data_IF_814962979876
#
_entry.id   IF_814962979876
#
_cell.length_a   1.000
_cell.length_b   1.000
_cell.length_c   1.000
_cell.angle_alpha   90.00
_cell.angle_beta   90.00
_cell.angle_gamma   90.00
#
_symmetry.space_group_name_H-M   'P 1'
#
loop_
_entity.id
_entity.type
_entity.pdbx_description
1 polymer ?
#
# COMPACT_ATOMS: atom_id res chain seq x y z
N UNK A 1 24.10 10.74 20.50
CA UNK A 1 24.11 10.43 18.99
C UNK A 1 23.00 11.22 19.03
N UNK A 2 22.80 12.50 18.01
CA UNK A 2 21.82 12.88 17.25
C UNK A 2 21.16 12.05 16.36
N UNK A 3 20.07 11.59 16.23
CA UNK A 3 19.37 11.05 15.06
C UNK A 3 18.35 11.87 14.13
N UNK A 4 18.33 11.56 12.83
CA UNK A 4 18.68 12.14 11.77
C UNK A 4 18.07 11.50 10.76
N UNK A 5 17.32 10.02 10.68
CA UNK A 5 16.70 9.89 9.77
C UNK A 5 15.66 8.86 10.31
N UNK A 6 14.40 9.36 9.44
CA UNK A 6 13.31 8.92 9.19
C UNK A 6 13.21 8.26 8.60
N UNK A 7 12.56 6.77 9.31
CA UNK A 7 12.44 5.62 8.47
C UNK A 7 10.71 5.51 8.30
N UNK A 8 10.72 5.73 6.49
CA UNK A 8 8.83 5.71 6.06
C UNK A 8 8.61 4.58 5.23
N UNK A 9 7.66 3.82 5.39
CA UNK A 9 7.19 3.22 4.43
C UNK A 9 5.87 3.42 4.12
N UNK A 10 5.53 3.26 2.88
CA UNK A 10 4.08 2.59 2.09
C UNK A 10 4.03 1.21 1.56
N UNK A 11 2.67 1.23 1.63
CA UNK A 11 1.89 -0.28 0.84
C UNK A 11 0.19 0.61 0.28
N UNK A 12 0.05 0.17 -1.07
CA UNK A 12 -1.29 0.21 -1.95
C UNK A 12 -1.82 -1.40 -1.51
N UNK A 13 -2.92 -1.44 -0.53
CA UNK A 13 -3.54 -2.77 -1.37
C UNK A 13 -5.29 -2.48 -2.14
N UNK A 14 -5.05 -3.06 -2.73
CA UNK A 14 -6.37 -3.56 -3.66
C UNK A 14 -7.53 -3.99 -3.23
N UNK A 15 -8.25 -4.14 -3.93
CA UNK A 15 -9.68 -5.24 -3.81
C UNK A 15 -8.74 -6.57 -4.34
N UNK A 16 -9.66 -7.69 -3.64
CA UNK A 16 -10.08 -8.86 -4.01
C UNK A 16 -10.84 -9.18 -5.00
N UNK A 17 -10.94 -10.43 -5.71
CA UNK A 17 -12.32 -10.83 -6.12
C UNK A 17 -13.54 -11.37 -5.34
N UNK A 18 -13.16 -11.00 -4.03
CA UNK A 18 -14.66 -11.36 -3.45
C UNK A 18 -15.35 -9.67 -3.36
N UNK A 19 -14.35 -8.62 -3.44
CA UNK A 19 -15.03 -7.00 -3.18
C UNK A 19 -15.94 -6.81 -4.45
N UNK A 20 -16.71 -5.97 -3.96
CA UNK A 20 -17.75 -4.86 -4.62
C UNK A 20 -17.16 -4.36 -5.50
N UNK A 21 -16.98 -4.84 -7.13
CA UNK A 21 -16.55 -3.11 -7.53
C UNK A 21 -16.66 -2.06 -7.48
N UNK A 22 -15.79 -0.97 -8.36
CA UNK A 22 -15.93 0.51 -7.58
C UNK A 22 -15.60 0.56 -5.92
N UNK A 23 -14.76 -0.33 -5.73
CA UNK A 23 -14.20 0.03 -3.79
C UNK A 23 -13.01 0.83 -4.17
N UNK A 24 -12.42 1.45 -2.98
CA UNK A 24 -10.96 2.45 -2.91
C UNK A 24 -10.20 0.80 -2.78
N UNK A 25 -8.83 1.45 -3.38
CA UNK A 25 -7.84 1.13 -2.84
C UNK A 25 -7.64 1.49 -1.51
N UNK A 26 -6.65 1.14 -0.36
CA UNK A 26 -5.96 1.36 0.58
C UNK A 26 -5.06 1.51 0.49
N UNK A 27 -4.11 2.97 1.16
CA UNK A 27 -3.10 3.66 0.59
C UNK A 27 -3.21 3.29 2.39
N UNK A 28 -2.02 2.46 2.85
CA UNK A 28 -1.14 2.54 4.25
C UNK A 28 0.45 3.53 4.24
N UNK A 29 0.89 4.44 5.02
CA UNK A 29 1.45 4.64 5.54
C UNK A 29 1.99 5.17 6.91
N UNK A 30 3.84 4.24 7.28
CA UNK A 30 4.08 4.46 8.82
C UNK A 30 5.20 4.93 8.58
N UNK A 31 5.71 5.63 9.61
CA UNK A 31 7.49 5.84 9.90
C UNK A 31 7.29 5.75 11.12
N UNK A 32 8.39 5.89 11.59
CA UNK A 32 9.41 5.43 13.08
C UNK A 32 9.16 7.03 13.64
N UNK A 33 8.76 6.41 14.93
CA UNK A 33 8.97 7.58 16.08
C UNK A 33 9.80 7.99 16.43
N UNK A 34 10.72 6.65 16.42
CA UNK A 34 12.20 6.87 17.36
C UNK A 34 12.60 6.46 16.59
N UNK A 35 14.09 6.54 16.66
CA UNK A 35 15.31 6.51 15.88
C UNK A 35 16.12 4.60 16.22
N UNK A 36 15.64 4.27 17.29
CA UNK A 36 15.71 2.68 17.67
C UNK A 36 14.82 1.92 16.46
N UNK A 37 13.72 2.61 15.38
CA UNK A 37 13.24 1.97 14.90
C UNK A 37 12.38 1.02 15.70
N UNK A 38 12.06 0.95 16.77
CA UNK A 38 11.53 0.42 17.62
C UNK A 38 9.83 0.59 17.80
N UNK A 39 9.57 1.87 17.94
CA UNK A 39 7.93 2.56 17.60
C UNK A 39 7.51 3.03 16.07
N UNK A 40 6.58 2.43 15.82
CA UNK A 40 6.07 3.05 14.31
C UNK A 40 4.64 4.00 14.46
N UNK A 41 4.02 5.06 14.02
CA UNK A 41 3.12 5.72 13.56
C UNK A 41 2.65 5.08 12.22
N UNK A 42 1.12 4.97 11.92
CA UNK A 42 0.55 4.81 10.82
C UNK A 42 -0.38 5.22 10.54
N UNK A 43 -0.73 5.57 9.17
CA UNK A 43 -2.13 6.06 9.08
C UNK A 43 -2.78 5.85 7.65
N UNK A 44 -3.97 5.67 6.99
CA UNK A 44 -4.65 5.38 6.48
C UNK A 44 -5.31 6.20 5.71
N UNK A 45 -5.33 6.01 4.30
CA UNK A 45 -6.51 6.76 2.85
C UNK A 45 -6.87 5.95 2.68
N UNK A 46 -7.82 6.37 1.81
CA UNK A 46 -8.36 6.16 0.47
C UNK A 46 -8.03 6.60 -0.86
N UNK A 47 -8.42 5.73 -1.67
CA UNK A 47 -7.50 6.21 -3.09
C UNK A 47 -8.68 5.51 -4.03
N UNK A 48 -8.64 5.92 -5.14
CA UNK A 48 -9.11 5.33 -6.26
C UNK A 48 -9.03 3.95 -6.24
N UNK A 49 -9.77 3.02 -6.59
CA UNK A 49 -9.61 1.64 -6.95
C UNK A 49 -8.70 1.46 -7.96
N UNK A 50 -7.87 0.25 -7.97
CA UNK A 50 -6.58 0.18 -8.80
C UNK A 50 -5.47 0.72 -8.98
N UNK A 51 -5.93 2.06 -8.57
CA UNK A 51 -4.33 2.81 -8.48
C UNK A 51 -3.35 2.63 -7.55
N UNK A 52 -2.17 1.84 -8.24
CA UNK A 52 -0.90 2.14 -7.38
C UNK A 52 0.06 2.58 -6.97
N UNK A 53 0.11 3.88 -7.76
CA UNK A 53 0.62 5.13 -7.25
C UNK A 53 0.12 6.03 -6.23
N UNK A 54 0.55 6.25 -4.93
CA UNK A 54 0.04 6.80 -4.06
C UNK A 54 0.54 8.52 -4.75
N UNK A 55 -1.31 8.84 -4.24
CA UNK A 55 -1.23 10.09 -4.61
C UNK A 55 -1.99 10.95 -3.38
N UNK A 56 -1.15 12.39 -3.65
CA UNK A 56 -1.56 13.01 -2.35
C UNK A 56 -0.87 12.53 -0.62
N UNK A 57 0.80 12.24 -1.07
CA UNK A 57 0.89 11.54 0.02
C UNK A 57 1.58 12.42 0.66
N UNK A 58 1.99 14.12 0.47
CA UNK A 58 2.49 14.84 0.92
C UNK A 58 1.59 15.44 2.40
N UNK A 59 0.29 15.45 1.89
CA UNK A 59 -0.83 15.45 3.39
C UNK A 59 -0.67 14.37 3.85
N UNK A 60 -0.77 12.91 3.44
CA UNK A 60 -0.71 12.02 4.29
C UNK A 60 0.81 12.17 5.69
N UNK A 61 1.62 12.50 5.01
CA UNK A 61 3.40 12.44 5.83
C UNK A 61 3.03 13.85 6.71
N UNK A 62 2.29 14.92 6.65
CA UNK A 62 2.29 16.30 7.68
C UNK A 62 2.42 15.25 8.94
N UNK A 63 1.45 14.71 9.39
CA UNK A 63 1.34 14.17 10.58
C UNK A 63 2.80 13.59 10.51
N UNK A 64 3.04 12.66 10.40
CA UNK A 64 4.62 11.88 10.80
C UNK A 64 5.60 12.85 10.66
N UNK A 65 5.81 14.02 10.19
CA UNK A 65 6.60 14.90 9.83
C UNK A 65 6.74 15.62 11.27
N UNK A 66 5.41 16.22 11.62
CA UNK A 66 5.09 16.91 13.12
C UNK A 66 5.39 15.99 14.15
N UNK A 67 4.84 15.06 14.17
CA UNK A 67 5.52 13.79 15.24
C UNK A 67 6.67 13.79 15.43
N UNK A 68 7.52 13.57 14.35
CA UNK A 68 8.89 13.72 14.38
C UNK A 68 9.46 15.11 15.26
N UNK A 69 9.15 16.06 14.66
CA UNK A 69 9.65 17.58 15.00
C UNK A 69 8.87 17.33 16.52
N UNK A 70 7.81 17.34 17.03
CA UNK A 70 7.39 17.21 18.26
C UNK A 70 8.39 16.62 19.47
N UNK A 71 8.42 15.20 18.83
CA UNK A 71 9.48 14.46 19.52
C UNK A 71 10.95 14.26 19.55
N UNK A 72 11.20 14.93 18.36
CA UNK A 72 13.16 15.42 18.71
C UNK A 72 13.55 16.76 18.74
N UNK A 73 12.42 17.52 18.72
CA UNK A 73 12.61 18.99 18.69
C UNK A 73 13.11 19.61 17.26
N UNK A 74 13.47 19.21 16.15
CA UNK A 74 14.48 19.09 15.27
C UNK A 74 13.56 18.41 13.89
N UNK A 75 14.22 19.09 12.86
CA UNK A 75 14.00 18.43 11.40
C UNK A 75 14.79 17.52 11.10
N UNK A 76 13.96 16.04 10.65
CA UNK A 76 14.60 15.41 9.81
C UNK A 76 15.96 15.35 8.79
N UNK A 77 17.28 15.29 8.89
CA UNK A 77 17.84 15.48 7.49
C UNK A 77 17.82 14.26 6.65
N UNK A 78 17.75 13.14 6.37
CA UNK A 78 17.32 12.33 5.73
C UNK A 78 15.89 11.45 6.41
N UNK A 79 15.63 11.01 5.35
CA UNK A 79 14.10 9.72 5.02
C UNK A 79 14.74 8.56 4.59
N UNK A 80 14.59 7.22 4.93
CA UNK A 80 14.84 6.12 4.29
C UNK A 80 13.34 5.59 3.64
N UNK A 81 13.25 5.33 2.82
CA UNK A 81 11.64 5.49 2.08
C UNK A 81 11.81 3.42 1.97
N UNK A 82 11.28 2.91 2.44
CA UNK A 82 10.73 1.49 1.48
C UNK A 82 9.13 1.46 1.03
N UNK A 83 8.98 1.22 -0.16
CA UNK A 83 7.86 1.02 -0.65
C UNK A 83 7.46 -0.35 -1.35
N UNK A 84 6.63 -0.67 -0.56
CA UNK A 84 5.82 -2.39 -1.38
C UNK A 84 4.88 -2.63 -1.92
N UNK A 85 4.65 -2.93 -3.06
CA UNK A 85 3.74 -3.26 -4.46
C UNK A 85 3.80 -2.65 -5.61
N UNK A 86 4.89 -2.19 -5.54
CA UNK A 86 5.20 -1.20 -7.22
C UNK A 86 5.87 -2.61 -7.83
N UNK A 87 5.29 -1.93 -9.49
CA UNK A 87 6.48 -2.81 -10.43
C UNK A 87 7.22 -2.31 -11.18
N UNK A 88 8.49 -2.58 -12.24
CA UNK A 88 9.55 -2.21 -12.48
C UNK A 88 9.06 -0.87 -12.94
N UNK A 89 8.48 -1.19 -14.10
CA UNK A 89 7.34 0.22 -14.36
C UNK A 89 6.50 1.31 -14.09
N UNK A 90 6.78 1.13 -12.66
CA UNK A 90 6.14 2.01 -12.10
C UNK A 90 6.55 3.30 -11.49
N UNK A 91 8.35 2.74 -11.62
CA UNK A 91 9.17 3.34 -10.62
C UNK A 91 9.22 4.86 -11.22
N UNK A 92 9.39 5.95 -12.21
CA UNK A 92 9.93 6.63 -12.81
C UNK A 92 8.48 7.57 -12.04
N UNK A 93 7.19 7.05 -11.75
CA UNK A 93 6.23 7.54 -11.37
C UNK A 93 6.29 7.45 -9.92
N UNK A 94 6.61 6.59 -9.08
CA UNK A 94 7.00 6.75 -7.61
C UNK A 94 7.83 7.90 -7.33
N UNK A 95 8.74 7.91 -8.16
CA UNK A 95 9.87 8.99 -7.82
C UNK A 95 9.01 10.47 -8.18
N UNK A 96 8.34 10.55 -9.31
CA UNK A 96 7.72 11.99 -9.81
C UNK A 96 6.66 12.52 -8.96
N UNK A 97 5.82 10.94 -8.48
CA UNK A 97 4.43 11.19 -7.56
C UNK A 97 4.64 11.58 -5.94
N UNK A 98 5.34 9.82 -5.86
CA UNK A 98 5.43 9.75 -4.03
C UNK A 98 6.86 10.84 -3.84
N UNK A 99 7.86 10.25 -4.06
CA UNK A 99 9.05 10.49 -3.64
C UNK A 99 9.19 12.55 -3.50
N UNK A 100 8.69 13.15 -4.82
CA UNK A 100 8.24 14.64 -4.65
C UNK A 100 7.09 14.91 -3.66
N UNK A 101 6.36 14.04 -3.48
CA UNK A 101 5.58 13.99 -2.28
C UNK A 101 6.25 14.18 -0.42
N UNK A 102 6.71 13.25 -0.64
CA UNK A 102 8.02 13.36 0.85
C UNK A 102 8.59 14.42 0.83
N UNK A 103 9.30 15.06 -0.24
CA UNK A 103 9.85 16.33 0.02
C UNK A 103 8.98 17.81 0.14
N UNK A 104 7.86 17.54 -0.60
CA UNK A 104 6.60 18.92 -0.12
C UNK A 104 6.27 18.92 1.10
N UNK A 105 5.97 17.57 2.12
CA UNK A 105 5.89 17.20 3.19
C UNK A 105 6.49 18.29 4.15
N UNK A 106 7.78 17.73 3.53
CA UNK A 106 8.99 18.29 4.47
C UNK A 106 8.98 19.79 4.58
N UNK A 107 9.20 19.98 2.80
CA UNK A 107 9.23 21.95 2.93
C UNK A 107 8.10 22.75 3.63
N UNK A 108 6.96 22.10 3.63
CA UNK A 108 5.44 22.01 4.51
C UNK A 108 5.83 22.67 5.93
N UNK A 109 6.45 21.34 6.78
CA UNK A 109 6.98 21.73 8.38
C UNK A 109 8.13 22.26 8.14
N UNK A 110 8.91 22.76 7.14
CA UNK A 110 10.09 23.68 7.58
C UNK A 110 9.25 25.02 7.55
N UNK A 111 7.99 25.61 6.40
CA UNK A 111 7.81 26.60 6.51
C UNK A 111 6.94 27.01 7.75
N UNK A 112 6.11 26.24 8.34
CA UNK A 112 5.57 25.61 9.31
C UNK A 112 5.96 25.85 10.90
N UNK A 113 7.44 25.93 10.30
CA UNK A 113 8.58 25.18 12.27
C UNK A 113 9.70 26.12 12.22
N UNK A 114 9.96 26.56 11.35
CA UNK A 114 11.40 27.31 10.75
C UNK A 114 11.19 28.59 11.81
N UNK A 115 12.06 28.84 12.54
CA UNK A 115 12.27 30.03 13.20
C UNK A 115 13.08 30.88 12.36
N UNK A 116 13.02 32.54 12.46
CA UNK A 116 14.23 33.27 11.60
C UNK A 116 15.44 33.10 11.77
N UNK A 117 15.95 32.82 10.90
CA UNK A 117 17.40 32.67 11.01
C UNK A 117 17.79 30.99 11.52
N UNK A 118 17.23 30.08 11.76
CA UNK A 118 17.56 28.68 11.01
C UNK A 118 17.80 28.19 9.96
N UNK A 119 19.15 27.87 9.47
CA UNK A 119 19.49 27.39 8.45
C UNK A 119 18.84 25.56 8.71
N UNK A 120 17.79 25.35 8.03
CA UNK A 120 17.56 23.64 7.41
C UNK A 120 17.59 23.62 6.15
N UNK A 121 19.05 22.02 6.40
CA UNK A 121 19.68 21.78 5.43
C UNK A 121 18.12 20.64 4.33
N UNK A 122 18.55 20.50 3.01
CA UNK A 122 17.89 20.39 2.05
C UNK A 122 17.95 18.68 2.26
N UNK A 123 16.18 17.91 2.78
CA UNK A 123 16.10 16.37 2.69
C UNK A 123 16.95 16.03 1.90
N UNK A 124 18.03 14.63 2.38
CA UNK A 124 17.88 13.58 1.29
C UNK A 124 17.08 12.05 1.76
N UNK A 125 16.87 11.80 0.44
CA UNK A 125 15.55 10.51 0.34
C UNK A 125 16.63 9.97 -0.10
N UNK A 126 16.50 8.44 -0.03
CA UNK A 126 16.96 6.89 0.12
C UNK A 126 15.55 6.46 -0.25
N UNK A 127 14.85 6.37 -1.20
CA UNK A 127 13.97 5.26 -2.22
C UNK A 127 14.24 4.11 -2.35
N UNK A 128 13.57 2.44 -1.70
CA UNK A 128 14.13 1.49 -2.04
C UNK A 128 12.55 0.67 -1.84
N UNK A 129 12.38 -0.08 -3.49
CA UNK A 129 11.54 -0.57 -3.54
C UNK A 129 11.62 -1.87 -3.04
N UNK A 130 10.39 -2.49 -2.49
CA UNK A 130 9.99 -3.74 -1.80
C UNK A 130 9.29 -4.58 -2.67
N UNK A 131 10.09 -6.18 -3.32
CA UNK A 131 9.30 -6.46 -4.06
C UNK A 131 9.23 -7.94 -2.95
N UNK A 132 8.07 -8.31 -2.41
CA UNK A 132 7.58 -9.65 -1.71
C UNK A 132 7.28 -11.23 -2.32
N UNK A 133 6.64 -10.69 -3.71
CA UNK A 133 6.03 -11.27 -4.32
C UNK A 133 6.51 -11.81 -5.51
N UNK A 134 7.19 -12.66 -5.80
CA UNK A 134 7.58 -13.07 -7.37
C UNK A 134 8.00 -14.41 -7.61
N UNK A 135 8.63 -14.64 -8.55
CA UNK A 135 8.37 -15.90 -9.09
C UNK A 135 10.31 -16.50 -8.98
N UNK A 136 11.32 -15.63 -8.67
CA UNK A 136 12.42 -16.16 -8.09
C UNK A 136 12.68 -16.92 -6.58
N UNK A 137 13.38 -18.39 -6.45
CA UNK A 137 13.46 -19.40 -5.69
C UNK A 137 14.93 -19.46 -5.41
N UNK A 138 15.34 -19.39 -4.43
CA UNK A 138 17.01 -20.42 -3.80
C UNK A 138 16.89 -21.15 -3.55
N UNK A 139 17.75 -22.08 -3.66
CA UNK A 139 18.06 -23.68 -2.91
C UNK A 139 19.53 -23.71 -2.68
N UNK A 140 20.03 -24.13 -1.64
CA UNK A 140 21.44 -24.16 -1.36
C UNK A 140 21.84 -25.29 -1.84
N UNK A 141 23.31 -24.85 -2.36
CA UNK A 141 23.91 -26.04 -3.16
C UNK A 141 24.50 -27.29 -1.78
N UNK A 142 25.13 -26.63 -1.14
CA UNK A 142 25.25 -27.09 0.23
C UNK A 142 24.57 -27.71 1.46
N UNK A 143 24.79 -28.48 1.98
CA UNK A 143 24.07 -29.17 3.41
C UNK A 143 23.99 -27.98 4.41
N UNK A 144 25.42 -27.42 4.38
CA UNK A 144 25.75 -26.51 5.60
C UNK A 144 24.75 -25.03 5.56
N UNK A 145 24.42 -24.68 4.17
CA UNK A 145 23.64 -23.57 3.89
C UNK A 145 22.33 -23.92 3.94
N UNK A 146 21.88 -25.31 4.14
CA UNK A 146 20.75 -25.65 4.46
C UNK A 146 19.90 -25.55 5.74
N UNK A 147 18.64 -25.05 5.86
CA UNK A 147 18.31 -25.06 7.40
C UNK A 147 17.49 -26.86 7.31
N UNK A 148 17.93 -27.20 8.55
CA UNK A 148 17.81 -28.36 8.93
C UNK A 148 16.15 -29.40 8.99
N UNK A 149 15.10 -28.08 8.91
CA UNK A 149 13.95 -28.58 9.11
C UNK A 149 12.97 -28.29 7.62
N UNK A 150 13.30 -27.76 6.39
CA UNK A 150 12.82 -27.64 5.49
C UNK A 150 13.84 -27.00 4.27
N UNK A 151 15.12 -27.63 4.30
CA UNK A 151 15.90 -27.49 2.82
C UNK A 151 15.49 -26.15 2.51
N UNK A 152 15.58 -25.50 2.97
CA UNK A 152 15.44 -23.80 2.25
C UNK A 152 16.65 -23.03 2.96
N UNK A 153 17.44 -22.24 1.75
CA UNK A 153 18.68 -21.36 2.38
C UNK A 153 18.45 -20.20 3.55
N UNK A 154 19.54 -21.00 4.76
CA UNK A 154 19.53 -20.09 5.76
C UNK A 154 19.05 -18.73 5.64
N UNK A 155 18.67 -18.01 6.75
CA UNK A 155 18.13 -16.63 6.59
C UNK A 155 19.72 -15.65 6.77
N UNK A 156 19.51 -14.80 5.89
CA UNK A 156 20.78 -13.77 5.65
C UNK A 156 21.27 -14.05 4.62
N UNK A 157 20.67 -15.21 3.51
CA UNK A 157 20.99 -15.15 2.40
C UNK A 157 21.10 -13.58 1.27
N UNK A 158 22.43 -13.47 1.36
CA UNK A 158 22.25 -12.22 -0.05
C UNK A 158 22.80 -12.81 -1.31
N UNK A 159 21.77 -12.48 -2.42
CA UNK A 159 22.44 -12.40 -3.45
C UNK A 159 22.48 -11.15 -4.22
N UNK A 160 23.38 -10.50 -4.69
CA UNK A 160 24.16 -9.04 -5.11
C UNK A 160 24.47 -9.54 -6.64
N UNK A 161 24.42 -10.69 -7.35
CA UNK A 161 25.06 -10.68 -8.49
C UNK A 161 23.92 -11.44 -9.61
N UNK A 162 24.81 -11.79 -10.38
CA UNK A 162 24.20 -12.62 -11.89
C UNK A 162 22.51 -11.89 -12.12
N UNK A 163 21.76 -12.30 -11.34
CA UNK A 163 20.39 -11.93 -11.30
C UNK A 163 19.38 -11.03 -10.78
N UNK A 164 20.23 -9.79 -10.06
CA UNK A 164 19.56 -8.88 -9.63
C UNK A 164 19.52 -7.84 -10.51
N UNK A 165 19.36 -7.53 -11.83
CA UNK A 165 19.38 -6.68 -12.77
C UNK A 165 17.64 -6.43 -12.62
N UNK A 166 16.85 -5.67 -13.03
CA UNK A 166 15.28 -5.18 -12.85
C UNK A 166 14.77 -5.39 -14.54
N UNK A 167 15.73 -6.27 -15.48
CA UNK A 167 15.18 -6.83 -16.05
C UNK A 167 14.78 -7.90 -16.41
N UNK A 168 15.07 -9.05 -15.03
CA UNK A 168 14.86 -10.33 -15.25
C UNK A 168 13.23 -10.20 -14.74
N UNK A 169 12.27 -10.72 -15.98
CA UNK A 169 11.24 -11.55 -15.84
C UNK A 169 11.07 -13.07 -15.26
N UNK A 170 10.27 -13.03 -13.89
CA UNK A 170 10.55 -14.18 -13.64
C UNK A 170 8.80 -15.04 -13.39
N UNK A 171 9.07 -16.35 -14.01
CA UNK A 171 7.62 -16.76 -13.87
C UNK A 171 8.47 -18.05 -13.09
N UNK A 172 7.27 -18.46 -11.99
CA UNK A 172 7.69 -19.83 -10.54
C UNK A 172 6.54 -19.84 -10.14
N UNK A 173 6.12 -21.16 -10.49
CA UNK A 173 5.70 -21.94 -9.82
C UNK A 173 5.81 -23.19 -8.95
N UNK A 174 4.81 -22.70 -7.49
CA UNK A 174 4.90 -23.54 -6.00
C UNK A 174 6.11 -23.93 -5.66
N UNK A 175 6.21 -23.48 -4.48
CA UNK A 175 7.31 -23.88 -2.91
C UNK A 175 8.46 -23.95 -2.91
N UNK A 176 9.05 -22.69 -2.49
CA UNK A 176 10.55 -22.69 -1.55
C UNK A 176 10.34 -21.39 -1.24
N UNK A 177 11.15 -20.99 -0.08
CA UNK A 177 11.14 -19.71 0.68
C UNK A 177 10.92 -18.08 -0.42
N UNK A 178 10.08 -17.81 -0.61
CA UNK A 178 10.08 -16.01 -1.10
C UNK A 178 11.31 -15.11 -0.36
N UNK A 179 12.15 -14.86 -0.92
CA UNK A 179 13.16 -14.04 -0.61
C UNK A 179 12.49 -12.58 -0.96
N UNK A 180 12.75 -11.34 -0.19
CA UNK A 180 12.27 -10.34 -1.18
C UNK A 180 13.55 -9.64 -2.36
N UNK A 181 13.02 -8.65 -2.97
CA UNK A 181 14.09 -8.76 -3.81
C UNK A 181 13.89 -6.40 -3.64
N UNK A 182 15.04 -6.25 -3.20
CA UNK A 182 15.03 -4.66 -3.04
C UNK A 182 15.41 -3.65 -4.16
N UNK A 183 15.01 -2.59 -4.47
CA UNK A 183 15.57 -2.35 -5.86
C UNK A 183 15.36 -0.55 -5.22
N UNK A 184 17.61 0.17 -5.48
CA UNK A 184 17.16 1.38 -4.99
C UNK A 184 16.64 2.10 -5.97
N UNK A 185 15.47 3.22 -6.20
CA UNK A 185 15.26 3.90 -6.94
C UNK A 185 15.83 5.53 -6.88
N UNK A 186 16.04 5.76 -5.77
CA UNK A 186 17.15 6.70 -5.60
C UNK A 186 17.81 6.91 -4.04
N UNK A 187 18.99 7.61 -3.96
CA UNK A 187 20.16 7.30 -2.92
C UNK A 187 20.48 8.85 -2.45
N UNK A 188 20.01 9.77 -2.47
CA UNK A 188 20.40 11.20 -1.90
C UNK A 188 21.04 11.06 -0.77
N UNK A 189 21.22 10.01 0.37
CA UNK A 189 21.82 10.08 1.24
C UNK A 189 23.45 9.25 0.82
N UNK A 190 23.55 9.25 0.09
CA UNK A 190 24.94 8.26 -1.04
C UNK A 190 25.68 7.16 0.03
N UNK A 191 24.50 6.03 0.97
CA UNK A 191 24.68 4.77 1.14
C UNK A 191 25.36 3.69 0.05
N UNK A 192 26.21 3.36 0.89
CA UNK A 192 27.01 1.82 0.14
C UNK A 192 25.58 1.11 -0.20
N UNK A 193 26.06 0.31 -1.12
CA UNK A 193 25.15 -0.95 -1.25
C UNK A 193 25.45 -1.63 -0.04
N UNK A 194 26.56 -2.08 0.69
CA UNK A 194 27.00 -2.80 1.78
C UNK A 194 26.10 -2.28 3.48
N UNK A 195 25.86 -1.05 3.14
CA UNK A 195 25.16 -0.25 4.23
C UNK A 195 24.03 -0.37 3.87
N UNK A 196 23.09 -0.15 2.82
CA UNK A 196 21.76 -0.58 2.95
C UNK A 196 21.30 -2.27 3.21
N UNK A 197 22.03 -3.13 2.67
CA UNK A 197 22.06 -4.36 3.00
C UNK A 197 21.72 -4.55 4.43
N UNK A 198 22.93 -4.18 4.98
CA UNK A 198 23.37 -4.59 6.73
C UNK A 198 21.61 -4.05 7.07
N UNK A 199 21.59 -2.50 6.93
CA UNK A 199 20.40 -1.96 7.54
C UNK A 199 19.23 -2.59 7.08
N UNK A 200 18.90 -2.86 6.13
CA UNK A 200 17.54 -3.57 5.37
C UNK A 200 17.55 -4.95 6.61
N UNK A 201 18.80 -5.72 6.28
CA UNK A 201 18.87 -7.19 7.27
C UNK A 201 18.64 -6.67 8.42
N UNK A 202 18.90 -5.83 8.83
CA UNK A 202 18.71 -5.83 10.64
C UNK A 202 17.82 -5.15 10.84
N UNK A 203 16.92 -4.08 10.06
CA UNK A 203 15.19 -3.69 10.12
C UNK A 203 14.57 -4.88 9.73
N UNK A 204 15.03 -5.93 9.23
CA UNK A 204 14.10 -7.27 9.62
C UNK A 204 13.91 -7.82 11.21
N UNK A 205 14.65 -8.14 11.59
CA UNK A 205 15.19 -8.33 13.29
C UNK A 205 14.35 -7.15 14.28
N UNK A 206 13.64 -6.11 13.84
CA UNK A 206 13.33 -5.30 15.10
C UNK A 206 11.47 -5.89 15.05
N UNK A 207 10.98 -6.65 14.60
CA UNK A 207 9.94 -6.29 14.63
C UNK A 207 9.18 -7.14 15.94
N UNK A 208 8.44 -6.25 16.44
CA UNK A 208 7.75 -6.32 17.86
C UNK A 208 6.94 -8.02 18.49
N UNK A 209 6.57 -8.23 16.97
CA UNK A 209 5.17 -9.20 17.24
C UNK A 209 6.00 -10.55 17.69
N UNK A 210 6.96 -10.62 17.48
CA UNK A 210 8.28 -12.07 17.01
C UNK A 210 9.65 -12.15 17.33
N UNK A 211 9.90 -13.04 18.17
CA UNK A 211 11.77 -12.92 18.37
C UNK A 211 12.12 -13.43 17.30
N UNK A 212 11.85 -13.57 16.80
CA UNK A 212 12.55 -14.01 14.59
C UNK A 212 12.75 -13.07 14.06
N UNK A 213 13.73 -12.90 12.85
CA UNK A 213 13.36 -12.52 11.92
C UNK A 213 12.28 -12.60 10.76
N UNK A 214 11.76 -11.24 10.29
CA UNK A 214 10.92 -11.51 9.49
C UNK A 214 11.73 -11.11 7.80
N UNK A 215 10.65 -12.11 6.97
CA UNK A 215 10.91 -12.28 5.51
C UNK A 215 11.11 -11.06 4.73
N UNK A 216 11.19 -9.79 5.24
CA UNK A 216 11.80 -8.34 4.53
C UNK A 216 11.49 -7.24 5.71
N UNK A 217 12.12 -5.90 5.17
CA UNK A 217 12.02 -4.90 6.54
C UNK A 217 11.09 -4.61 6.74
N UNK A 218 11.12 -4.77 7.73
CA UNK A 218 10.29 -4.29 9.23
C UNK A 218 9.50 -2.93 8.61
N UNK A 219 9.71 -1.82 8.18
CA UNK A 219 8.83 -0.86 7.73
C UNK A 219 7.77 -1.36 6.67
N UNK A 220 8.23 -2.08 5.35
CA UNK A 220 7.25 -1.91 4.72
C UNK A 220 6.30 -2.90 5.18
N UNK A 221 6.56 -4.34 6.53
CA UNK A 221 5.76 -5.24 6.75
C UNK A 221 4.79 -4.48 7.89
N UNK A 222 5.15 -3.47 8.58
CA UNK A 222 4.45 -2.39 9.03
C UNK A 222 3.03 -1.79 8.07
N UNK A 223 3.30 -1.12 7.07
CA UNK A 223 2.44 -0.68 6.01
C UNK A 223 1.68 -1.98 5.80
N UNK A 224 2.03 -3.07 5.25
CA UNK A 224 1.35 -4.52 5.06
C UNK A 224 -0.25 -4.43 6.38
N UNK A 225 0.60 -4.54 7.49
CA UNK A 225 -0.26 -4.53 8.81
C UNK A 225 -1.46 -3.68 8.69
N UNK A 226 -1.26 -2.62 8.45
CA UNK A 226 -1.85 -1.37 8.72
C UNK A 226 -2.97 -1.47 7.29
N UNK A 227 -2.30 -2.00 6.01
CA UNK A 227 -3.37 -2.35 5.12
C UNK A 227 -4.15 -3.03 5.52
N UNK A 228 -3.93 -4.70 5.81
CA UNK A 228 -4.59 -5.63 6.65
C UNK A 228 -5.82 -4.84 7.16
N UNK A 229 -5.30 -3.93 8.30
CA UNK A 229 -6.43 -3.64 9.39
C UNK A 229 -7.67 -3.04 8.44
N UNK A 230 -7.05 -1.58 7.57
CA UNK A 230 -7.52 -0.97 6.67
C UNK A 230 -9.24 -1.97 5.79
N UNK A 231 -8.34 -3.04 5.26
CA UNK A 231 -9.71 -3.97 5.10
C UNK A 231 -10.63 -4.46 6.03
N UNK A 232 -10.31 -4.56 6.94
CA UNK A 232 -10.81 -4.65 8.34
C UNK A 232 -12.24 -3.69 8.41
N UNK A 233 -12.04 -2.56 8.24
CA UNK A 233 -12.54 -1.68 8.55
C UNK A 233 -13.16 -1.51 7.35
N UNK A 234 -13.49 -1.97 6.20
CA UNK A 234 -14.06 -1.78 4.80
C UNK A 234 -14.55 -3.25 4.53
N UNK A 235 -14.79 -4.32 5.40
CA UNK A 235 -15.13 -5.45 5.23
C UNK A 235 -16.28 -5.53 4.94
N UNK A 236 -17.10 -5.06 5.51
CA UNK A 236 -18.90 -5.15 4.21
C UNK A 236 -18.63 -4.79 2.97
N UNK A 237 -17.71 -3.95 2.30
CA UNK A 237 -17.48 -3.86 0.81
C UNK A 237 -16.82 -4.79 0.15
N UNK A 238 -15.24 -4.96 0.76
CA UNK A 238 -13.81 -5.79 0.50
C UNK A 238 -14.86 -7.69 0.56
N UNK A 239 -15.78 -7.70 1.66
CA UNK A 239 -16.06 -9.23 1.49
C UNK A 239 -17.65 -9.02 1.57
N UNK A 240 -18.27 -8.80 1.41
CA UNK A 240 -19.99 -8.49 1.44
C UNK A 240 -20.63 -9.25 1.39
N UNK A 241 -21.99 -9.88 2.78
CA UNK A 241 -22.96 -11.06 2.58
C UNK A 241 -23.43 -10.95 1.25
N UNK A 242 -24.15 -12.05 1.54
CA UNK A 242 -25.38 -11.91 0.50
C UNK A 242 -26.32 -10.80 0.19
N UNK A 243 -26.52 -10.20 1.16
CA UNK A 243 -27.85 -8.91 0.79
C UNK A 243 -27.36 -8.04 0.18
N UNK A 244 -26.08 -7.72 0.84
CA UNK A 244 -25.17 -6.83 0.39
C UNK A 244 -24.89 -6.52 -0.64
N UNK A 245 -24.69 -7.80 -1.28
CA UNK A 245 -24.05 -8.35 -2.91
C UNK A 245 -25.19 -8.43 -3.76
N UNK A 246 -26.54 -8.52 -3.17
CA UNK A 246 -27.46 -8.59 -3.67
C UNK A 246 -28.39 -6.94 -4.08
N UNK A 247 -28.13 -6.44 -3.14
CA UNK A 247 -28.51 -4.36 -3.36
C UNK A 247 -27.62 -4.18 -4.21
N UNK A 248 -26.03 -4.14 -3.90
CA UNK A 248 -24.96 -3.90 -5.51
C UNK A 248 -25.84 -4.53 -6.52
N UNK A 249 -26.07 -5.66 -6.97
CA UNK A 249 -26.35 -5.89 -8.10
C UNK A 249 -27.33 -5.30 -8.89
N UNK A 250 -28.50 -5.36 -7.97
CA UNK A 250 -29.68 -4.43 -8.23
C UNK A 250 -29.42 -2.83 -8.69
N UNK A 251 -28.79 -2.22 -8.32
CA UNK A 251 -28.43 -1.01 -8.25
C UNK A 251 -27.18 -1.39 -9.64
N UNK A 252 -26.39 -1.86 -9.98
CA UNK A 252 -25.85 -2.30 -10.78
C UNK A 252 -26.19 -2.78 -12.32
N UNK A 253 -27.52 -3.21 -12.03
CA UNK A 253 -28.61 -3.58 -13.13
C UNK A 253 -29.31 -2.23 -13.72
N UNK A 254 -29.67 -1.39 -12.66
CA UNK A 254 -30.09 -0.29 -12.98
C UNK A 254 -29.60 0.36 -13.55
N UNK A 255 -28.38 0.68 -13.23
CA UNK A 255 -27.33 1.46 -13.91
C UNK A 255 -26.81 1.34 -15.48
N UNK A 256 -26.40 -0.01 -16.02
CA UNK A 256 -26.55 -0.38 -17.12
C UNK A 256 -27.53 -0.65 -17.72
N UNK A 257 -28.81 -0.74 -17.40
CA UNK A 257 -29.86 -0.08 -18.17
C UNK A 257 -30.06 1.70 -18.80
N UNK A 258 -29.90 2.37 -18.02
CA UNK A 258 -29.83 3.53 -18.22
C UNK A 258 -28.74 3.75 -19.29
N UNK A 259 -27.78 3.68 -18.76
CA UNK A 259 -26.46 3.56 -20.07
C UNK A 259 -26.91 2.84 -20.92
N UNK A 260 -27.52 2.07 -21.21
CA UNK A 260 -28.22 1.10 -22.68
C UNK A 260 -29.04 1.76 -22.71
N UNK A 261 -30.09 2.80 -22.52
CA UNK A 261 -31.02 3.10 -22.63
C UNK A 261 -30.23 4.67 -23.62
N UNK A 262 -29.30 5.34 -23.02
CA UNK A 262 -28.95 6.89 -23.58
C UNK A 262 -28.15 6.50 -25.05
N UNK A 263 -27.58 4.84 -24.71
CA UNK A 263 -27.12 4.38 -26.02
C UNK A 263 -27.99 4.50 -27.08
N UNK A 264 -29.03 3.67 -27.03
CA UNK A 264 -30.03 3.52 -27.99
C UNK A 264 -30.71 4.39 -28.53
N UNK A 265 -30.73 5.53 -27.93
CA UNK A 265 -31.66 6.94 -27.92
C UNK A 265 -30.38 7.90 -28.84
N UNK A 266 -29.46 7.34 -28.11
CA UNK A 266 -28.24 8.56 -29.43
C UNK A 266 -28.36 7.47 -30.58
N UNK A 267 -28.33 6.37 -31.19
CA UNK A 267 -28.43 5.43 -32.26
C UNK A 267 -29.52 5.84 -33.06
N UNK A 268 -31.10 5.69 -32.51
CA UNK A 268 -31.92 6.08 -32.96
C UNK A 268 -31.84 7.57 -33.91
N UNK A 269 -30.97 8.49 -33.34
CA UNK A 269 -30.86 9.98 -33.73
C UNK A 269 -30.17 9.60 -35.26
N UNK A 270 -29.31 8.45 -35.56
CA UNK A 270 -28.30 8.38 -36.43
C UNK A 270 -28.54 7.29 -37.27
N UNK A 271 -30.04 7.05 -37.50
CA UNK A 271 -30.52 6.56 -38.51
C UNK A 271 -29.36 6.57 -40.19
N UNK A 272 -28.64 5.61 -40.47
CA UNK A 272 -28.28 5.15 -41.29
C UNK A 272 -27.16 3.87 -41.32
N UNK A 273 -27.63 2.80 -40.72
CA UNK A 273 -27.06 1.68 -41.02
C UNK A 273 -27.90 0.39 -41.06
N UNK A 274 -26.96 -0.90 -42.13
CA UNK A 274 -27.47 -2.17 -42.40
C UNK A 274 -26.76 -3.25 -41.08
N UNK A 275 -27.78 -3.79 -40.58
CA UNK A 275 -27.21 -4.77 -39.41
C UNK A 275 -26.98 -6.24 -40.77
N UNK A 276 -25.91 -7.01 -40.59
CA UNK A 276 -25.08 -7.75 -40.76
C UNK A 276 -23.85 -7.68 -41.33
N UNK A 277 -22.87 -7.41 -40.40
CA UNK A 277 -21.13 -7.58 -39.99
C UNK A 277 -21.01 -7.57 -38.92
N UNK A 278 -19.52 -8.65 -38.64
CA UNK A 278 -18.95 -8.28 -37.25
C UNK A 278 -18.68 -6.37 -36.60
N UNK A 279 -18.88 -6.83 -35.23
CA UNK A 279 -18.80 -5.53 -34.13
C UNK A 279 -17.61 -4.68 -35.31
N UNK A 280 -17.90 -3.70 -35.42
CA UNK A 280 -17.09 -2.48 -35.98
C UNK A 280 -16.42 -2.11 -34.42
N UNK A 281 -14.72 -1.61 -34.83
CA UNK A 281 -13.85 -1.02 -34.12
C UNK A 281 -14.30 -0.05 -33.26
N UNK A 282 -15.63 1.15 -33.90
CA UNK A 282 -16.35 2.24 -33.63
C UNK A 282 -17.49 1.27 -32.04
N UNK A 283 -17.96 -0.02 -32.05
CA UNK A 283 -19.00 -0.38 -31.58
C UNK A 283 -18.33 -0.91 -30.40
N UNK A 284 -17.27 -1.62 -30.32
CA UNK A 284 -15.95 -2.17 -29.07
C UNK A 284 -15.68 -0.81 -28.72
N UNK A 285 -15.45 0.33 -29.11
CA UNK A 285 -15.31 1.38 -28.32
C UNK A 285 -16.48 2.23 -27.56
N UNK A 286 -17.58 2.15 -28.08
CA UNK A 286 -18.76 3.04 -27.46
C UNK A 286 -19.31 1.57 -26.25
N UNK A 287 -18.73 0.25 -26.60
CA UNK A 287 -19.23 -0.46 -25.55
C UNK A 287 -17.97 -0.53 -23.81
N UNK A 288 -16.70 -0.18 -24.37
CA UNK A 288 -15.63 0.31 -23.66
C UNK A 288 -15.91 1.48 -22.43
N UNK A 289 -16.38 2.45 -23.55
CA UNK A 289 -17.00 4.03 -22.70
C UNK A 289 -18.11 3.63 -21.98
N UNK A 290 -18.94 2.80 -22.46
CA UNK A 290 -20.02 2.65 -21.67
C UNK A 290 -20.35 1.78 -20.42
N UNK A 291 -18.82 0.67 -20.08
CA UNK A 291 -18.32 0.31 -18.93
C UNK A 291 -17.57 1.05 -18.14
N UNK A 292 -17.28 2.15 -18.64
CA UNK A 292 -16.19 3.28 -17.97
C UNK A 292 -17.68 4.24 -17.14
N UNK A 293 -18.50 4.58 -17.96
CA UNK A 293 -19.35 4.79 -17.31
C UNK A 293 -20.59 4.03 -16.44
N UNK A 294 -20.40 3.23 -16.45
CA UNK A 294 -21.00 2.12 -15.66
C UNK A 294 -20.11 2.34 -13.89
N UNK A 295 -19.15 2.04 -14.30
CA UNK A 295 -17.93 1.92 -13.14
C UNK A 295 -17.77 3.31 -12.53
N UNK A 296 -18.17 4.34 -12.94
CA UNK A 296 -17.90 5.66 -12.32
C UNK A 296 -19.21 6.34 -11.54
N UNK A 297 -20.29 5.54 -11.96
CA UNK A 297 -21.69 5.78 -11.68
C UNK A 297 -21.37 4.75 -10.24
N UNK A 298 -21.25 3.67 -10.52
CA UNK A 298 -21.37 2.51 -9.12
C UNK A 298 -20.04 2.89 -8.20
N UNK A 299 -19.11 3.70 -8.16
CA UNK A 299 -18.25 4.22 -7.67
C UNK A 299 -18.66 5.28 -6.90
N UNK A 300 -19.46 6.06 -7.84
CA UNK A 300 -19.72 7.43 -6.99
C UNK A 300 -21.09 7.11 -5.79
N UNK A 301 -22.03 6.01 -6.46
CA UNK A 301 -22.85 5.41 -5.51
C UNK A 301 -22.36 4.52 -4.46
N UNK A 302 -21.10 4.21 -4.63
CA UNK A 302 -20.59 3.20 -3.37
C UNK A 302 -19.61 4.42 -2.10
N UNK A 303 -18.77 5.15 -2.66
CA UNK A 303 -17.84 5.90 -2.01
C UNK A 303 -18.52 7.08 -0.98
N UNK A 304 -19.84 7.43 -0.93
CA UNK A 304 -20.49 8.52 0.09
C UNK A 304 -20.60 7.53 1.37
N UNK A 305 -20.86 6.13 1.13
CA UNK A 305 -21.51 5.25 2.30
C UNK A 305 -19.95 4.78 2.51
N UNK A 306 -19.09 4.41 2.00
CA UNK A 306 -17.35 3.98 2.19
C UNK A 306 -16.78 5.11 2.79
N UNK A 307 -16.92 5.84 2.56
CA UNK A 307 -16.24 7.26 3.66
C UNK A 307 -17.18 7.65 4.67
N UNK A 308 -18.53 7.24 4.67
CA UNK A 308 -19.45 8.04 6.29
C UNK A 308 -18.54 6.51 6.89
N UNK A 309 -18.27 5.60 6.51
CA UNK A 309 -17.69 4.01 7.51
C UNK A 309 -16.37 4.52 7.54
N UNK A 310 -15.56 5.08 6.91
CA UNK A 310 -14.18 5.41 7.50
C UNK A 310 -14.15 6.34 8.08
N UNK A 311 -14.69 7.47 8.32
CA UNK A 311 -14.53 8.83 8.93
C UNK A 311 -15.28 8.43 9.99
N UNK A 312 -15.86 7.24 10.62
CA UNK A 312 -16.42 7.02 11.91
C UNK A 312 -15.72 6.54 12.68
N UNK A 313 -15.13 7.32 13.67
CA UNK A 313 -14.52 7.05 14.80
C UNK A 313 -14.65 5.31 15.09
N UNK A 314 -13.53 4.66 15.76
CA UNK A 314 -13.81 3.10 16.04
C UNK A 314 -14.83 3.56 16.99
N UNK A 315 -15.39 2.49 16.88
CA UNK A 315 -16.24 2.49 18.30
C UNK A 315 -15.38 2.17 19.63
N UNK A 316 -15.51 3.70 20.35
CA UNK A 316 -14.25 3.42 21.89
C UNK A 316 -14.24 2.23 22.44
N UNK A 317 -13.30 1.29 22.82
CA UNK A 317 -13.00 0.26 23.56
C UNK A 317 -13.67 0.78 24.77
N UNK A 318 -15.06 0.54 24.38
CA UNK A 318 -16.11 1.14 25.52
C UNK A 318 -15.66 0.47 27.02
N UNK A 319 -15.39 0.75 28.16
CA UNK A 319 -15.62 0.69 29.64
C UNK A 319 -16.48 1.05 29.35
N UNK A 320 -17.70 -0.01 29.31
CA UNK A 320 -19.31 0.26 29.47
C UNK A 320 -19.39 -0.17 30.26
N UNK A 321 -20.19 0.45 31.28
CA UNK A 321 -20.74 -0.39 32.12
C UNK A 321 -22.36 -1.21 32.52
N UNK A 322 -22.78 -0.71 31.23
CA UNK A 322 -24.17 -0.84 31.25
C UNK A 322 -24.74 -1.41 29.59
N UNK A 323 -23.76 -1.42 28.77
CA UNK A 323 -23.98 -1.59 27.24
C UNK A 323 -24.05 -3.62 27.42
N UNK A 324 -24.97 -3.94 26.83
CA UNK A 324 -25.09 -5.36 26.69
C UNK A 324 -23.87 -5.71 25.94
N UNK A 325 -23.31 -6.71 26.39
CA UNK A 325 -21.56 -7.08 26.16
C UNK A 325 -21.63 -7.90 24.77
N UNK A 326 -21.70 -7.47 23.56
CA UNK A 326 -21.91 -7.91 22.16
C UNK A 326 -20.45 -8.52 22.14
N UNK A 327 -19.63 -8.37 22.59
CA UNK A 327 -18.51 -8.76 22.89
C UNK A 327 -17.74 -9.46 23.99
N UNK A 328 -18.36 -10.08 24.90
CA UNK A 328 -17.92 -10.54 25.98
C UNK A 328 -16.60 -11.74 25.84
N UNK A 329 -17.27 -12.68 24.99
CA UNK A 329 -16.30 -13.77 24.41
C UNK A 329 -15.25 -13.09 24.11
N UNK A 330 -14.43 -12.04 23.81
CA UNK A 330 -13.45 -11.50 23.49
C UNK A 330 -12.57 -10.85 24.40
N UNK A 331 -12.99 -10.64 25.43
CA UNK A 331 -12.35 -10.18 27.34
C UNK A 331 -11.70 -11.38 27.64
N UNK A 332 -12.01 -12.82 27.22
CA UNK A 332 -11.62 -13.77 27.38
C UNK A 332 -10.46 -14.34 26.33
N UNK A 333 -10.29 -13.64 24.95
CA UNK A 333 -9.50 -14.55 24.27
C UNK A 333 -7.88 -13.85 24.52
N UNK A 334 -7.15 -14.99 24.92
CA UNK A 334 -5.94 -14.84 25.37
C UNK A 334 -5.02 -15.47 23.51
N UNK A 335 -4.03 -14.69 23.70
CA UNK A 335 -3.22 -15.18 23.04
C UNK A 335 -1.71 -15.72 23.60
N UNK A 336 -1.87 -16.79 23.17
CA UNK A 336 -0.17 -17.59 24.04
C UNK A 336 0.47 -17.62 22.76
N UNK A 337 2.00 -17.38 23.26
CA UNK A 337 2.77 -17.34 22.19
C UNK A 337 4.02 -18.35 22.41
#
# INVERSE_FOLDING_TARGET
MAFKTLVLSADCTHLGSGALAGCPSIVAVVSSLEANGGRFRGKLKLQSGRQEIITGLATLLQTHFNDWYKFHDRFPENVLYYRDGVSTSQFDDVNATEVAGIQAAFENLVKSKKKDNTEVQKLKITAVIVNKRHGTRFFPLREIDAMTRNNNCKPGLLVESSITSPYNTENGIKGTARSAHYTVIKNDMQMTTEQLEDLTHRLCHTYVRTTLGVSYALPAYYADRLCERGRCYLREWYNPDNNKRQEYNNQLRAVERIVEQNRNNKNAHNSSRQTDEKKSAAETNDDEDDLEIVARRMESWLMPNIVKRWDRDMDPVVNNPAGKRRWKHREITMYWM
#
